data_IF_220787268238
#
_entry.id   IF_220787268238
#
_cell.length_a   1.000
_cell.length_b   1.000
_cell.length_c   1.000
_cell.angle_alpha   90.00
_cell.angle_beta   90.00
_cell.angle_gamma   90.00
#
_symmetry.space_group_name_H-M   'P 1'
#
loop_
_entity.id
_entity.type
_entity.pdbx_description
1 polymer ?
#
# COMPACT_ATOMS: atom_id res chain seq x y z
N UNK A 1 7.83 -4.37 34.20
CA UNK A 1 6.84 -3.52 34.49
C UNK A 1 7.20 -2.50 33.17
N UNK A 2 5.92 -2.42 32.41
CA UNK A 2 5.84 -0.95 31.23
C UNK A 2 6.16 -0.04 32.09
N UNK A 3 6.98 1.21 31.83
CA UNK A 3 6.96 2.36 32.32
C UNK A 3 6.26 3.58 31.20
N UNK A 4 5.13 3.09 31.58
CA UNK A 4 4.27 4.64 30.43
C UNK A 4 4.35 5.84 30.80
N UNK A 5 5.02 6.22 32.02
CA UNK A 5 5.05 7.43 32.15
C UNK A 5 6.52 7.80 31.32
N UNK A 6 7.32 7.14 30.87
CA UNK A 6 8.74 7.51 30.12
C UNK A 6 8.98 6.59 28.80
N UNK A 7 7.42 6.13 28.59
CA UNK A 7 7.11 5.50 27.13
C UNK A 7 8.11 4.61 27.07
N UNK A 8 8.25 3.47 27.76
CA UNK A 8 9.29 2.36 27.57
C UNK A 8 8.74 1.33 27.61
N UNK A 9 8.37 0.42 26.83
CA UNK A 9 7.50 -0.87 26.73
C UNK A 9 8.22 -2.08 26.16
N UNK A 10 7.80 -3.15 26.41
CA UNK A 10 8.76 -4.38 26.31
C UNK A 10 7.18 -5.41 25.42
N UNK A 11 7.91 -5.33 24.07
CA UNK A 11 7.19 -6.19 22.94
C UNK A 11 8.10 -7.47 22.93
N UNK A 12 7.47 -8.77 22.03
CA UNK A 12 8.04 -9.75 22.26
C UNK A 12 9.30 -9.82 21.77
N UNK A 13 9.94 -9.30 21.45
CA UNK A 13 11.07 -9.09 20.38
C UNK A 13 12.18 -8.54 21.62
N UNK A 14 11.72 -7.84 22.76
CA UNK A 14 12.74 -7.13 23.59
C UNK A 14 12.07 -5.73 24.21
N UNK A 15 12.64 -4.77 24.68
CA UNK A 15 12.37 -3.86 25.89
C UNK A 15 12.68 -2.38 24.41
N UNK A 16 11.79 -1.56 24.29
CA UNK A 16 11.47 -0.27 23.52
C UNK A 16 11.79 0.58 24.36
N UNK A 17 12.29 2.12 24.23
CA UNK A 17 12.59 3.14 24.29
C UNK A 17 11.91 4.32 23.56
N UNK A 18 10.97 4.99 23.35
CA UNK A 18 10.29 6.13 23.02
C UNK A 18 10.48 7.31 23.60
N UNK A 19 10.04 7.95 23.36
CA UNK A 19 9.44 9.70 24.02
C UNK A 19 8.15 9.88 23.97
N UNK A 20 8.20 11.20 24.51
CA UNK A 20 7.09 11.55 24.99
C UNK A 20 7.03 13.06 24.58
N UNK A 21 5.78 13.37 23.71
CA UNK A 21 5.46 14.81 23.23
C UNK A 21 3.72 15.08 23.79
N UNK A 22 3.59 16.00 24.90
CA UNK A 22 2.10 16.43 25.48
C UNK A 22 1.96 15.45 26.27
N UNK A 23 1.07 14.37 26.05
CA UNK A 23 0.30 13.43 26.39
C UNK A 23 0.60 12.05 25.61
N UNK A 24 1.19 12.33 24.62
CA UNK A 24 1.19 10.95 23.49
C UNK A 24 2.74 10.41 23.57
N UNK A 25 3.11 9.39 24.10
CA UNK A 25 3.95 8.75 23.46
C UNK A 25 4.24 7.96 21.91
N UNK A 26 5.59 8.11 21.84
CA UNK A 26 6.14 7.98 20.10
C UNK A 26 7.04 7.15 20.13
N UNK A 27 6.89 6.51 19.45
CA UNK A 27 7.81 5.06 19.13
C UNK A 27 8.19 5.01 17.35
N UNK A 28 9.48 5.49 17.45
CA UNK A 28 9.77 4.86 15.67
C UNK A 28 10.59 4.36 15.27
N UNK A 29 10.61 3.71 13.91
CA UNK A 29 11.26 2.91 13.65
C UNK A 29 11.51 1.43 14.65
N UNK A 30 10.25 0.54 14.73
CA UNK A 30 10.31 -0.65 15.36
C UNK A 30 10.73 -1.64 14.10
N UNK A 31 11.37 -2.35 14.40
CA UNK A 31 10.94 -4.08 13.18
C UNK A 31 9.84 -4.39 13.37
N UNK A 32 9.03 -4.51 12.22
CA UNK A 32 8.41 -6.02 12.40
C UNK A 32 8.23 -7.10 11.51
N UNK A 33 9.52 -7.11 10.92
CA UNK A 33 10.40 -7.93 10.24
C UNK A 33 11.50 -8.16 9.92
N UNK A 34 12.05 -9.49 9.99
CA UNK A 34 13.51 -9.46 9.68
C UNK A 34 13.84 -8.46 8.31
N UNK A 35 15.06 -7.76 7.66
CA UNK A 35 15.30 -6.83 7.04
C UNK A 35 15.74 -8.07 5.60
N UNK A 36 14.78 -7.24 4.59
CA UNK A 36 14.32 -7.84 3.16
C UNK A 36 15.75 -8.22 2.49
N UNK A 37 16.87 -8.11 3.13
CA UNK A 37 18.04 -8.15 2.04
C UNK A 37 18.93 -9.85 1.67
N UNK A 38 19.52 -9.53 0.51
CA UNK A 38 20.60 -10.60 0.61
C UNK A 38 19.23 -12.15 0.24
N UNK A 39 19.80 -12.98 0.94
CA UNK A 39 18.86 -14.32 0.93
C UNK A 39 17.50 -14.32 1.04
N UNK A 40 16.84 -13.04 2.15
CA UNK A 40 15.54 -12.45 1.93
C UNK A 40 14.87 -11.73 0.95
N UNK A 41 15.93 -11.30 0.50
CA UNK A 41 15.25 -10.25 -0.94
C UNK A 41 14.25 -11.70 -1.79
N UNK A 42 13.05 -10.85 -2.19
CA UNK A 42 12.21 -11.41 -2.92
C UNK A 42 11.72 -13.03 -2.17
N UNK A 43 11.80 -12.79 -0.95
CA UNK A 43 11.01 -13.73 -0.07
C UNK A 43 10.10 -13.40 1.10
N UNK A 44 8.82 -14.15 1.14
CA UNK A 44 7.83 -13.60 2.33
C UNK A 44 8.59 -12.55 3.82
N UNK A 45 8.02 -11.90 4.69
CA UNK A 45 8.66 -11.55 5.60
C UNK A 45 8.65 -12.14 6.83
N UNK A 46 10.25 -12.84 7.01
CA UNK A 46 10.42 -13.71 8.42
C UNK A 46 10.67 -12.64 9.36
N UNK A 47 10.27 -13.01 11.17
CA UNK A 47 10.14 -12.67 12.19
C UNK A 47 11.46 -11.82 12.48
N UNK A 48 11.33 -10.85 12.99
CA UNK A 48 12.33 -9.56 13.24
C UNK A 48 12.91 -10.32 14.40
N UNK A 49 14.57 -10.16 14.66
CA UNK A 49 15.44 -10.48 15.50
C UNK A 49 14.81 -10.18 16.94
N UNK A 50 15.09 -11.04 17.89
CA UNK A 50 14.82 -10.55 19.45
C UNK A 50 16.37 -9.77 19.65
N UNK A 51 16.52 -8.80 20.34
CA UNK A 51 17.37 -7.68 20.74
C UNK A 51 17.51 -7.89 21.88
N UNK A 52 18.78 -7.92 22.85
CA UNK A 52 19.04 -7.49 24.08
C UNK A 52 18.79 -5.84 24.56
N UNK A 53 18.56 -5.83 25.75
CA UNK A 53 18.88 -4.57 26.40
C UNK A 53 17.59 -3.71 25.78
N UNK A 54 17.84 -2.50 25.79
CA UNK A 54 16.99 -1.17 25.51
C UNK A 54 16.84 -1.27 23.97
N UNK A 55 16.06 -1.13 23.34
CA UNK A 55 16.46 -0.81 21.85
C UNK A 55 15.63 0.56 21.90
N UNK A 56 16.64 1.88 21.10
CA UNK A 56 16.19 2.90 20.87
C UNK A 56 15.20 3.16 19.79
N UNK A 57 13.54 4.03 20.11
CA UNK A 57 12.79 3.62 18.96
C UNK A 57 12.24 5.55 18.91
N UNK A 58 13.37 6.31 18.74
CA UNK A 58 13.19 7.56 18.53
C UNK A 58 13.12 8.12 17.15
N UNK A 59 13.60 7.39 16.38
CA UNK A 59 14.01 7.82 14.65
C UNK A 59 12.85 7.04 13.70
N UNK A 60 12.66 7.84 12.80
CA UNK A 60 12.27 7.38 11.78
C UNK A 60 13.59 5.86 11.40
N UNK A 61 12.98 4.88 10.34
CA UNK A 61 13.72 3.92 10.06
C UNK A 61 13.84 4.58 8.47
N UNK A 62 14.59 3.83 7.50
CA UNK A 62 15.06 4.06 5.81
C UNK A 62 13.29 3.85 5.47
N UNK A 63 12.74 4.57 4.65
CA UNK A 63 11.68 4.31 3.41
C UNK A 63 12.16 3.26 2.21
N UNK A 64 11.45 2.70 2.06
CA UNK A 64 12.03 1.44 0.81
C UNK A 64 12.83 1.80 -0.08
N UNK A 65 13.53 1.32 -1.18
CA UNK A 65 14.01 1.81 -2.08
C UNK A 65 12.49 2.42 -3.19
N UNK A 66 12.70 3.80 -3.71
CA UNK A 66 12.30 4.05 -4.86
C UNK A 66 12.82 5.36 -5.77
N UNK A 67 11.71 5.73 -6.66
CA UNK A 67 12.16 7.29 -7.16
C UNK A 67 12.03 7.98 -6.54
N UNK A 68 13.06 8.96 -6.17
CA UNK A 68 13.34 9.82 -5.28
C UNK A 68 12.64 11.40 -6.55
N UNK A 69 11.42 11.40 -5.90
CA UNK A 69 10.66 12.87 -6.68
C UNK A 69 11.79 14.17 -6.10
N UNK A 70 11.96 14.83 -6.72
CA UNK A 70 12.27 15.93 -6.21
C UNK A 70 11.37 16.77 -6.96
N UNK A 71 11.28 17.96 -6.01
CA UNK A 71 9.64 19.21 -6.30
C UNK A 71 9.97 19.60 -7.09
N UNK A 72 10.64 19.38 -8.40
CA UNK A 72 10.67 20.03 -9.97
C UNK A 72 9.57 18.94 -10.16
N UNK A 73 9.55 17.64 -10.06
CA UNK A 73 8.97 16.53 -10.35
C UNK A 73 7.57 16.41 -10.39
N UNK A 74 7.07 17.10 -9.31
CA UNK A 74 5.77 17.20 -8.77
C UNK A 74 4.69 18.34 -9.18
N UNK A 75 3.51 18.08 -9.61
CA UNK A 75 2.35 19.20 -9.80
C UNK A 75 2.78 20.71 -8.88
N UNK A 76 2.63 21.43 -9.64
CA UNK A 76 3.09 22.97 -9.26
C UNK A 76 2.36 23.20 -8.22
N UNK A 77 0.77 22.69 -7.84
CA UNK A 77 0.00 23.11 -6.87
C UNK A 77 0.47 22.08 -5.62
N UNK A 78 1.33 21.30 -5.58
CA UNK A 78 2.00 20.53 -4.16
C UNK A 78 3.09 21.01 -4.30
N UNK A 79 4.14 21.97 -4.73
CA UNK A 79 5.25 22.31 -4.43
C UNK A 79 5.24 23.23 -3.40
N UNK A 80 6.31 22.83 -2.31
CA UNK A 80 6.77 23.38 -1.01
C UNK A 80 5.74 22.94 0.06
N UNK A 81 4.68 22.10 -0.07
CA UNK A 81 4.53 21.65 0.55
C UNK A 81 4.44 20.45 1.53
N UNK A 82 4.62 20.48 2.93
CA UNK A 82 5.37 19.87 3.40
C UNK A 82 5.25 18.36 3.78
N UNK A 83 3.93 18.01 3.59
CA UNK A 83 3.60 16.55 3.31
C UNK A 83 4.13 15.76 2.31
N UNK A 84 5.23 16.09 1.03
CA UNK A 84 5.22 15.44 0.40
C UNK A 84 7.27 15.94 0.43
N UNK A 85 7.30 15.89 1.44
CA UNK A 85 8.68 16.15 2.21
C UNK A 85 9.40 14.40 1.80
N UNK A 86 10.60 14.29 1.85
CA UNK A 86 10.80 12.96 1.30
C UNK A 86 11.57 12.13 2.49
N UNK A 87 11.76 11.19 2.57
CA UNK A 87 12.11 10.46 3.77
C UNK A 87 13.65 10.74 3.69
N UNK A 88 14.54 10.77 5.16
CA UNK A 88 16.02 11.05 5.16
C UNK A 88 16.79 10.23 4.43
N UNK A 89 16.49 9.01 3.93
CA UNK A 89 16.85 7.58 3.81
C UNK A 89 16.18 6.33 2.53
N UNK A 90 17.02 6.08 1.88
CA UNK A 90 16.23 5.16 1.48
C UNK A 90 16.81 3.84 1.38
N UNK A 91 16.47 2.69 1.35
CA UNK A 91 17.01 1.11 1.83
C UNK A 91 16.51 0.20 1.34
N UNK A 92 16.87 -1.00 1.10
CA UNK A 92 16.12 -2.31 1.01
C UNK A 92 15.50 -2.65 2.55
N UNK A 93 16.20 -2.36 3.82
CA UNK A 93 16.14 -2.83 5.47
C UNK A 93 15.12 -1.14 5.45
N UNK A 94 13.52 -1.72 5.20
CA UNK A 94 12.36 -0.80 5.37
C UNK A 94 11.43 -1.33 6.11
N UNK A 95 11.28 -2.74 6.85
CA UNK A 95 10.14 -3.26 7.01
C UNK A 95 9.81 -2.50 8.62
N UNK A 96 9.97 -1.26 8.42
CA UNK A 96 9.34 -0.63 10.12
C UNK A 96 7.83 -0.43 10.58
N UNK A 97 7.44 -0.03 11.47
CA UNK A 97 6.47 1.00 12.13
C UNK A 97 6.65 2.09 12.76
N UNK A 98 6.03 2.28 13.21
CA UNK A 98 5.52 3.76 14.12
C UNK A 98 4.36 3.87 15.06
N UNK A 99 4.96 3.89 16.24
CA UNK A 99 3.59 3.93 16.97
C UNK A 99 3.17 5.42 17.82
N UNK A 100 1.98 5.67 17.75
CA UNK A 100 1.31 6.70 18.65
C UNK A 100 0.72 6.42 19.45
N UNK A 101 0.66 6.22 20.94
CA UNK A 101 -0.09 6.67 22.33
C UNK A 101 -0.29 7.59 22.86
N UNK A 102 -1.53 7.89 23.23
CA UNK A 102 -1.88 8.47 24.29
C UNK A 102 -2.06 8.03 25.40
N UNK A 103 -2.34 6.59 25.62
CA UNK A 103 -2.77 5.21 26.15
C UNK A 103 -1.84 5.76 27.68
N UNK A 104 -2.61 6.08 28.99
CA UNK A 104 -1.82 5.71 30.32
C UNK A 104 -1.30 4.28 31.21
N UNK A 105 -2.24 3.87 30.39
CA UNK A 105 -1.40 2.01 30.90
C UNK A 105 -2.12 0.82 30.24
N UNK A 106 -1.55 -0.53 29.97
CA UNK A 106 -2.27 -0.95 28.99
C UNK A 106 -3.46 -1.64 28.95
N UNK A 107 -4.56 -1.35 30.08
CA UNK A 107 -5.51 -1.58 29.96
C UNK A 107 -6.68 -1.01 29.43
N UNK A 108 -6.03 0.62 28.77
CA UNK A 108 -6.71 1.48 28.22
C UNK A 108 -7.45 0.84 26.98
N UNK A 109 -7.16 0.12 26.32
CA UNK A 109 -7.86 -0.96 25.57
C UNK A 109 -8.14 0.28 24.18
N UNK A 110 -7.40 1.05 23.90
CA UNK A 110 -7.79 2.54 22.97
C UNK A 110 -7.95 1.69 21.66
N UNK A 111 -9.07 2.10 20.96
CA UNK A 111 -9.26 1.54 19.39
C UNK A 111 -7.72 1.62 18.60
N UNK A 112 -7.36 0.99 17.55
CA UNK A 112 -6.12 1.25 16.75
C UNK A 112 -5.71 1.40 15.51
N UNK A 113 -5.64 2.63 15.24
CA UNK A 113 -5.72 2.66 13.44
C UNK A 113 -4.28 2.62 13.01
N UNK A 114 -4.08 1.64 11.98
CA UNK A 114 -3.25 1.62 10.93
C UNK A 114 -3.23 1.77 9.97
N UNK A 115 -1.88 2.93 9.15
CA UNK A 115 -2.13 3.33 8.58
C UNK A 115 -0.45 2.57 6.92
N UNK A 116 -1.62 2.76 5.87
CA UNK A 116 -0.83 2.05 4.66
C UNK A 116 -1.37 3.32 3.79
N UNK A 117 0.82 3.50 3.47
CA UNK A 117 0.77 5.32 2.96
C UNK A 117 0.06 4.99 1.24
N UNK A 118 -0.56 5.76 0.60
CA UNK A 118 -0.52 5.84 -0.96
C UNK A 118 1.50 5.48 -1.54
N UNK A 119 0.75 6.32 -2.69
CA UNK A 119 1.91 6.42 -3.83
C UNK A 119 2.21 5.46 -5.14
N UNK A 120 0.92 4.91 -5.45
CA UNK A 120 1.03 4.07 -6.52
C UNK A 120 1.56 2.44 -6.20
N UNK A 121 2.18 2.07 -4.87
CA UNK A 121 2.09 0.85 -4.98
C UNK A 121 4.09 1.14 -5.12
N UNK A 122 4.50 2.28 -5.87
CA UNK A 122 5.60 2.01 -6.09
C UNK A 122 6.93 3.52 -5.29
N UNK A 123 5.99 4.31 -4.66
CA UNK A 123 6.72 5.46 -3.76
C UNK A 123 5.85 5.20 -2.67
N UNK A 124 5.95 6.14 -1.82
CA UNK A 124 5.62 7.26 -0.04
C UNK A 124 6.47 6.36 0.90
N UNK A 125 5.75 6.34 1.91
CA UNK A 125 6.34 5.78 3.35
C UNK A 125 5.58 6.54 4.40
N UNK A 126 5.46 5.48 5.55
CA UNK A 126 4.77 5.67 6.89
C UNK A 126 5.97 7.05 8.01
N UNK A 127 6.83 7.30 7.12
CA UNK A 127 7.92 8.37 7.36
C UNK A 127 7.37 9.84 7.14
N UNK A 128 6.74 9.82 6.45
CA UNK A 128 6.30 11.41 5.68
C UNK A 128 5.42 12.01 6.93
N UNK A 129 5.45 13.55 6.60
CA UNK A 129 4.95 14.32 7.39
C UNK A 129 3.22 14.22 7.58
N UNK A 130 3.09 13.78 6.66
CA UNK A 130 1.16 13.65 6.77
C UNK A 130 0.41 12.03 7.21
N UNK A 131 1.83 11.76 7.64
CA UNK A 131 1.87 10.50 8.11
C UNK A 131 1.69 10.65 9.73
N UNK A 132 2.39 11.62 10.23
CA UNK A 132 2.30 11.80 11.26
C UNK A 132 1.48 11.74 12.37
N UNK A 133 1.26 10.70 13.44
CA UNK A 133 0.13 10.29 13.78
C UNK A 133 -0.48 10.98 15.29
N UNK A 134 0.65 12.09 15.82
CA UNK A 134 0.45 13.17 16.58
C UNK A 134 -1.17 13.36 16.85
N UNK A 135 -1.35 14.10 15.52
CA UNK A 135 -2.78 14.81 15.44
C UNK A 135 -4.18 14.06 15.77
N UNK A 136 -3.79 12.50 15.39
CA UNK A 136 -5.38 11.74 15.74
C UNK A 136 -5.50 11.22 17.32
N UNK A 137 -3.68 10.78 16.98
CA UNK A 137 -3.47 10.06 18.83
C UNK A 137 -4.24 11.37 19.73
N UNK A 138 -3.97 12.09 19.63
CA UNK A 138 -4.33 13.59 20.90
C UNK A 138 -5.53 13.88 21.12
N UNK A 139 -6.65 13.45 19.36
CA UNK A 139 -7.12 13.77 19.10
C UNK A 139 -8.53 12.92 19.55
N UNK A 140 -8.60 12.01 19.06
CA UNK A 140 -9.11 10.77 18.93
C UNK A 140 -9.63 9.65 19.97
N UNK A 141 -8.19 9.83 20.96
CA UNK A 141 -7.89 8.45 21.89
C UNK A 141 -7.65 7.46 21.28
N UNK A 142 -6.99 7.17 20.50
CA UNK A 142 -6.38 5.88 19.53
C UNK A 142 -5.38 5.61 19.58
N UNK A 143 -4.81 4.35 19.52
CA UNK A 143 -3.52 4.17 18.80
C UNK A 143 -3.36 4.39 17.75
N UNK A 144 -1.89 5.22 16.66
CA UNK A 144 -2.28 5.14 15.55
C UNK A 144 -0.41 4.37 15.18
N UNK A 145 -0.76 3.58 14.40
CA UNK A 145 0.69 2.44 13.80
C UNK A 145 0.55 3.46 12.52
N UNK A 146 1.58 3.70 12.03
CA UNK A 146 1.91 4.07 10.43
C UNK A 146 3.51 2.78 10.08
N UNK A 147 3.51 1.88 8.92
CA UNK A 147 4.29 1.06 8.63
C UNK A 147 4.85 1.71 7.13
N UNK A 148 5.96 1.47 6.92
CA UNK A 148 6.44 0.56 5.39
C UNK A 148 6.31 -0.53 5.24
N UNK A 149 6.52 -0.40 3.69
CA UNK A 149 5.98 -2.02 2.91
C UNK A 149 7.15 -1.79 1.73
N UNK A 150 7.98 -3.00 1.21
CA UNK A 150 8.57 -3.31 -0.22
C UNK A 150 8.01 -2.74 -1.42
N UNK A 151 8.33 -2.10 -1.77
CA UNK A 151 7.73 -1.11 -3.55
C UNK A 151 8.02 -1.73 -4.50
N UNK A 152 7.37 -1.20 -5.43
CA UNK A 152 7.98 -1.47 -7.02
C UNK A 152 8.29 -3.22 -7.17
N UNK A 153 9.68 -3.07 -7.87
CA UNK A 153 10.44 -3.99 -8.12
C UNK A 153 10.45 -5.15 -6.92
N UNK A 154 11.05 -3.78 -5.54
CA UNK A 154 11.31 -5.25 -4.42
C UNK A 154 10.10 -5.85 -3.83
N UNK A 155 8.91 -5.22 -4.41
CA UNK A 155 7.53 -5.37 -3.31
C UNK A 155 7.11 -6.30 -4.07
N UNK A 156 6.94 -6.32 -5.39
CA UNK A 156 5.99 -7.20 -6.85
C UNK A 156 6.64 -8.05 -7.64
N UNK A 157 7.94 -7.99 -7.33
CA UNK A 157 8.92 -9.17 -8.59
C UNK A 157 8.60 -10.35 -8.14
N UNK A 158 8.27 -11.06 -9.50
CA UNK A 158 8.03 -12.27 -9.49
C UNK A 158 8.65 -12.89 -10.95
N UNK A 159 8.99 -14.78 -10.75
CA UNK A 159 9.37 -15.21 -11.55
C UNK A 159 9.42 -16.84 -11.33
N UNK A 160 9.63 -17.26 -12.36
CA UNK A 160 9.32 -18.82 -12.47
C UNK A 160 10.38 -19.73 -11.43
N UNK A 161 11.62 -19.15 -11.08
CA UNK A 161 12.18 -19.61 -10.44
C UNK A 161 12.06 -19.41 -8.97
N UNK A 162 11.31 -18.27 -8.79
CA UNK A 162 11.11 -17.96 -6.86
C UNK A 162 9.72 -18.53 -6.87
N UNK A 163 8.76 -18.85 -7.84
CA UNK A 163 7.55 -19.29 -7.78
C UNK A 163 8.04 -20.94 -7.52
N UNK A 164 8.88 -21.45 -8.12
CA UNK A 164 9.11 -23.02 -7.78
C UNK A 164 10.09 -22.87 -5.83
N UNK A 165 10.85 -21.82 -6.07
CA UNK A 165 11.51 -21.92 -4.49
C UNK A 165 10.55 -21.63 -3.16
N UNK A 166 9.64 -21.08 -3.49
CA UNK A 166 8.44 -20.76 -2.81
C UNK A 166 7.12 -21.60 -2.68
N UNK A 167 7.12 -23.02 -3.48
CA UNK A 167 6.02 -23.88 -3.26
C UNK A 167 5.06 -23.77 -4.63
N UNK A 168 4.96 -22.68 -5.20
CA UNK A 168 3.49 -22.16 -5.66
C UNK A 168 3.24 -20.97 -6.34
N UNK A 169 3.67 -19.82 -4.99
CA UNK A 169 3.55 -18.30 -5.18
C UNK A 169 4.64 -17.94 -5.36
N UNK A 170 4.79 -16.48 -6.19
CA UNK A 170 5.77 -15.36 -5.94
C UNK A 170 5.03 -14.30 -6.45
N UNK A 171 5.95 -13.23 -6.07
CA UNK A 171 4.98 -11.85 -6.37
C UNK A 171 4.50 -11.31 -4.87
N UNK A 172 3.56 -10.17 -4.99
CA UNK A 172 3.00 -9.74 -3.72
C UNK A 172 3.09 -9.44 -2.22
N UNK A 173 4.71 -9.58 -2.39
CA UNK A 173 5.86 -9.75 -0.93
C UNK A 173 5.08 -8.53 -0.21
N UNK A 174 5.06 -7.27 -1.20
CA UNK A 174 4.67 -6.05 0.08
C UNK A 174 3.18 -6.05 0.47
N UNK A 175 2.19 -6.96 0.05
CA UNK A 175 0.82 -7.24 0.73
C UNK A 175 1.31 -8.50 1.58
N UNK A 176 2.52 -9.20 1.57
CA UNK A 176 3.06 -9.71 2.85
C UNK A 176 3.40 -9.01 3.97
N UNK A 177 3.93 -7.76 3.53
CA UNK A 177 4.89 -6.94 4.63
C UNK A 177 3.65 -6.51 5.31
N UNK A 178 2.39 -5.99 5.08
CA UNK A 178 1.58 -4.95 5.13
C UNK A 178 1.08 -6.48 6.46
N UNK A 179 0.74 -7.31 5.94
CA UNK A 179 0.04 -8.66 6.43
C UNK A 179 0.81 -8.96 7.91
N UNK A 180 2.19 -8.47 7.73
CA UNK A 180 3.49 -8.89 8.56
C UNK A 180 3.18 -7.76 10.05
N UNK A 181 3.14 -6.65 9.48
CA UNK A 181 2.60 -5.65 10.13
C UNK A 181 1.88 -6.14 10.51
N UNK A 182 0.20 -5.77 10.36
CA UNK A 182 -0.90 -6.52 10.94
C UNK A 182 -0.75 -7.77 11.91
N UNK A 183 -0.25 -8.61 11.74
CA UNK A 183 0.09 -9.49 12.59
C UNK A 183 0.77 -9.17 13.94
N UNK A 184 2.08 -8.18 13.69
CA UNK A 184 3.04 -7.75 14.98
C UNK A 184 2.10 -6.94 15.49
N UNK A 185 1.52 -6.16 15.01
CA UNK A 185 0.45 -5.18 15.46
C UNK A 185 -0.46 -6.20 16.86
N UNK A 186 -1.23 -7.01 16.23
CA UNK A 186 -2.13 -8.07 16.91
C UNK A 186 -1.26 -8.57 18.13
N UNK A 187 0.14 -8.84 18.19
CA UNK A 187 0.57 -9.58 19.52
C UNK A 187 1.01 -8.63 19.96
N UNK A 188 1.37 -7.14 19.92
CA UNK A 188 2.02 -6.31 20.23
C UNK A 188 1.03 -5.05 20.76
N UNK A 189 0.31 -4.93 20.38
CA UNK A 189 -0.56 -3.39 20.52
C UNK A 189 -0.85 -3.20 22.06
N UNK A 190 -1.38 -4.19 22.86
CA UNK A 190 -1.67 -4.19 24.00
C UNK A 190 -0.82 -3.34 25.18
N UNK A 191 0.47 -3.66 24.57
CA UNK A 191 1.62 -3.61 25.27
C UNK A 191 2.06 -1.61 25.36
N UNK A 192 1.05 -1.07 24.72
CA UNK A 192 0.60 0.24 23.82
C UNK A 192 -0.24 0.88 24.44
N UNK A 193 -1.13 -0.22 24.96
CA UNK A 193 -2.59 0.25 25.10
C UNK A 193 -3.58 0.19 24.72
N UNK A 194 -3.38 -0.42 23.21
CA UNK A 194 -4.41 -0.83 22.23
C UNK A 194 -5.25 -1.75 22.59
N UNK A 195 -6.38 -1.68 21.81
CA UNK A 195 -7.18 -3.18 21.76
C UNK A 195 -6.97 -4.28 20.68
N UNK A 196 -6.01 -5.12 21.03
CA UNK A 196 -6.36 -5.81 19.35
C UNK A 196 -7.21 -6.47 18.75
N UNK A 197 -8.26 -6.50 19.71
CA UNK A 197 -9.29 -6.70 18.90
C UNK A 197 -10.29 -5.45 18.36
N UNK A 198 -9.68 -4.64 18.24
CA UNK A 198 -9.92 -3.32 17.34
C UNK A 198 -9.18 -2.31 16.50
N UNK A 199 -8.92 -3.33 15.92
CA UNK A 199 -7.74 -2.94 14.77
C UNK A 199 -8.65 -2.60 13.47
N UNK A 200 -8.33 -1.66 13.38
CA UNK A 200 -8.44 -0.79 11.78
C UNK A 200 -7.51 -0.32 11.07
N UNK A 201 -7.63 -1.23 9.37
CA UNK A 201 -6.52 -0.92 8.82
C UNK A 201 -6.92 0.14 7.90
N UNK A 202 -6.44 1.42 7.10
CA UNK A 202 -6.94 2.20 6.20
C UNK A 202 -5.47 2.62 5.47
N UNK A 203 -6.18 3.13 4.52
CA UNK A 203 -4.85 3.28 3.50
C UNK A 203 -5.52 3.95 2.24
N UNK A 204 -4.87 4.69 1.78
CA UNK A 204 -5.19 6.06 0.32
C UNK A 204 -4.40 5.39 -0.81
N UNK A 205 -5.02 5.71 -1.91
CA UNK A 205 -4.90 5.21 -3.34
C UNK A 205 -4.06 3.90 -3.41
N UNK A 206 -2.32 3.78 -3.90
CA UNK A 206 -2.09 2.51 -3.41
C UNK A 206 -2.32 1.89 -1.86
N UNK A 207 -2.01 2.60 -0.98
CA UNK A 207 -2.34 1.95 0.20
C UNK A 207 -4.03 1.44 0.43
N UNK A 208 -4.72 2.38 -0.34
CA UNK A 208 -6.03 1.50 -0.19
C UNK A 208 -6.31 0.62 -1.05
N UNK A 209 -6.01 0.73 -2.40
CA UNK A 209 -5.42 -0.97 -2.80
C UNK A 209 -4.81 -2.20 -2.05
N UNK A 210 -3.78 -1.82 -1.27
CA UNK A 210 -3.52 -2.65 -0.68
C UNK A 210 -4.56 -3.24 0.68
N UNK A 211 -5.14 -2.39 1.28
CA UNK A 211 -6.09 -2.49 2.39
C UNK A 211 -7.31 -3.21 1.69
N UNK A 212 -7.72 -3.07 0.10
CA UNK A 212 -8.54 -3.59 0.09
C UNK A 212 -7.97 -5.26 -0.47
N UNK A 213 -7.10 -5.16 -0.93
CA UNK A 213 -6.51 -6.93 -1.06
C UNK A 213 -5.95 -7.41 0.58
N UNK A 214 -5.87 -7.23 1.38
CA UNK A 214 -5.93 -7.75 2.51
C UNK A 214 -7.53 -7.95 3.02
N UNK A 215 -8.64 -6.94 2.60
CA UNK A 215 -9.77 -7.25 2.81
C UNK A 215 -10.20 -8.66 2.45
N UNK A 216 -9.67 -8.76 0.90
CA UNK A 216 -10.40 -10.18 -0.07
C UNK A 216 -9.32 -11.18 0.55
N UNK A 217 -8.20 -11.29 1.19
CA UNK A 217 -7.30 -12.22 1.80
C UNK A 217 -7.37 -13.05 2.52
N UNK A 218 -7.69 -14.24 2.51
CA UNK A 218 -8.11 -15.49 3.51
C UNK A 218 -7.12 -15.45 4.53
N UNK A 219 -5.95 -14.87 4.31
CA UNK A 219 -4.67 -15.09 5.20
C UNK A 219 -4.90 -13.49 6.04
N UNK A 220 -5.94 -12.75 6.03
CA UNK A 220 -6.16 -11.86 7.24
C UNK A 220 -7.19 -12.22 8.14
N UNK A 221 -7.87 -13.85 8.20
CA UNK A 221 -8.83 -14.10 9.08
C UNK A 221 -8.60 -13.73 10.40
N UNK A 222 -9.30 -12.82 11.09
CA UNK A 222 -9.20 -12.95 12.70
C UNK A 222 -7.86 -11.81 12.92
N UNK A 223 -6.85 -11.21 12.20
CA UNK A 223 -5.80 -10.42 12.35
C UNK A 223 -6.37 -8.70 12.92
N UNK A 224 -7.70 -8.58 11.84
CA UNK A 224 -8.25 -6.95 11.63
C UNK A 224 -9.61 -7.17 11.94
N UNK A 225 -10.73 -6.10 11.73
CA UNK A 225 -11.72 -5.92 12.59
C UNK A 225 -12.34 -4.81 11.44
N UNK A 226 -11.77 -3.75 11.09
CA UNK A 226 -12.50 -2.79 10.34
C UNK A 226 -11.26 -2.62 9.23
N UNK A 227 -11.56 -2.40 8.27
CA UNK A 227 -11.03 -1.48 7.23
C UNK A 227 -11.39 0.15 6.21
N UNK A 228 -10.90 0.78 6.17
CA UNK A 228 -10.99 1.93 5.37
C UNK A 228 -10.59 2.17 4.37
N UNK A 229 -11.00 2.08 3.44
CA UNK A 229 -10.34 2.47 1.67
C UNK A 229 -10.65 3.76 1.24
N UNK A 230 -9.67 4.24 0.86
CA UNK A 230 -10.02 5.43 0.50
C UNK A 230 -8.89 6.00 -0.61
N UNK A 231 -10.28 5.73 -1.59
CA UNK A 231 -9.21 6.35 -3.06
C UNK A 231 -9.01 5.49 -3.43
N UNK A 232 -9.32 3.95 -3.71
CA UNK A 232 -8.44 2.88 -4.31
C UNK A 232 -9.20 1.92 -4.31
N UNK A 233 -10.51 1.54 -4.72
CA UNK A 233 -11.06 0.05 -4.52
C UNK A 233 -10.26 -0.39 -6.21
N UNK A 234 -9.82 -1.71 -5.86
CA UNK A 234 -9.25 -2.82 -6.89
C UNK A 234 -11.00 -3.39 -7.50
N UNK A 235 -11.95 -3.36 -7.41
CA UNK A 235 -12.82 -4.24 -7.97
C UNK A 235 -13.19 -3.63 -9.48
N UNK A 236 -12.73 -2.34 -9.72
CA UNK A 236 -12.71 -1.85 -10.76
C UNK A 236 -11.40 -0.72 -11.28
N UNK A 237 -11.39 -0.98 -12.71
CA UNK A 237 -10.24 0.59 -12.73
C UNK A 237 -8.48 -0.49 -12.97
N UNK A 238 -8.09 0.15 -13.35
CA UNK A 238 -6.12 -0.38 -13.46
C UNK A 238 -5.46 -0.88 -12.57
N UNK A 239 -6.05 -0.84 -11.12
CA UNK A 239 -5.15 -1.26 -10.08
C UNK A 239 -5.82 -2.80 -9.84
N UNK A 240 -6.56 -3.62 -10.83
CA UNK A 240 -7.22 -4.71 -10.29
C UNK A 240 -6.32 -5.74 -10.58
N UNK A 241 -5.50 -6.79 -9.76
CA UNK A 241 -4.80 -8.39 -9.55
C UNK A 241 -4.88 -8.61 -11.42
N UNK A 242 -3.59 -8.87 -11.94
CA UNK A 242 -3.62 -9.52 -12.91
C UNK A 242 -3.17 -10.97 -13.16
N UNK A 243 -3.05 -12.26 -14.06
CA UNK A 243 -2.44 -13.05 -13.81
C UNK A 243 -1.05 -13.05 -13.30
N UNK A 244 -0.98 -14.01 -12.41
CA UNK A 244 0.61 -13.84 -11.80
C UNK A 244 1.95 -14.55 -12.75
N UNK A 245 1.41 -15.47 -14.09
CA UNK A 245 2.31 -15.75 -15.28
C UNK A 245 3.04 -14.31 -16.02
N UNK A 246 1.92 -13.25 -15.95
CA UNK A 246 2.00 -11.74 -16.83
C UNK A 246 3.29 -11.52 -15.98
N UNK A 247 3.47 -11.36 -14.56
CA UNK A 247 4.48 -10.65 -13.82
C UNK A 247 5.64 -11.86 -14.07
N UNK A 248 5.52 -13.29 -13.77
CA UNK A 248 6.64 -13.98 -13.98
C UNK A 248 7.39 -13.58 -15.48
N UNK A 249 6.11 -13.22 -16.56
CA UNK A 249 7.01 -13.05 -17.88
C UNK A 249 7.82 -11.87 -17.65
N UNK A 250 7.11 -11.13 -17.49
CA UNK A 250 8.05 -9.72 -17.46
C UNK A 250 9.41 -9.60 -16.75
N UNK A 251 9.05 -10.33 -15.03
CA UNK A 251 10.17 -10.93 -14.80
C UNK A 251 11.28 -11.51 -15.22
N UNK A 252 11.21 -12.50 -16.36
CA UNK A 252 11.84 -13.35 -17.02
C UNK A 252 12.72 -11.87 -18.07
N UNK A 253 12.11 -11.32 -18.43
CA UNK A 253 12.08 -10.07 -19.44
C UNK A 253 13.32 -9.67 -19.06
N UNK A 254 13.01 -8.60 -17.60
CA UNK A 254 13.95 -7.82 -16.68
C UNK A 254 15.38 -8.53 -16.51
N UNK A 255 15.43 -10.00 -16.43
CA UNK A 255 16.36 -10.53 -15.67
C UNK A 255 17.58 -11.10 -17.77
N UNK A 256 16.41 -10.89 -18.35
CA UNK A 256 17.35 -10.59 -19.90
C UNK A 256 17.89 -9.75 -20.47
N UNK A 257 16.92 -8.45 -19.96
CA UNK A 257 17.35 -7.50 -19.89
C UNK A 257 19.08 -6.88 -19.58
N UNK A 258 18.84 -7.31 -17.97
CA UNK A 258 19.88 -6.87 -17.04
C UNK A 258 21.02 -8.29 -17.05
N UNK A 259 20.80 -9.12 -18.16
CA UNK A 259 21.93 -10.42 -18.35
C UNK A 259 21.87 -11.08 -17.16
N UNK A 260 21.36 -11.01 -16.27
CA UNK A 260 21.18 -11.68 -14.97
C UNK A 260 20.60 -13.28 -15.13
N UNK A 261 21.39 -14.74 -14.51
CA UNK A 261 21.17 -15.77 -15.09
C UNK A 261 19.95 -16.73 -14.12
N UNK A 262 19.93 -16.04 -12.73
CA UNK A 262 19.26 -17.03 -11.71
C UNK A 262 18.89 -15.57 -10.96
N UNK A 263 17.92 -16.24 -9.94
CA UNK A 263 17.82 -15.57 -8.60
C UNK A 263 18.55 -15.42 -7.88
N UNK A 264 19.79 -16.45 -7.56
CA UNK A 264 20.74 -16.23 -7.08
C UNK A 264 21.94 -15.56 -7.16
N UNK A 265 21.89 -14.98 -8.65
CA UNK A 265 22.96 -13.80 -8.83
C UNK A 265 22.28 -12.77 -8.27
N UNK A 266 20.66 -12.52 -8.87
CA UNK A 266 20.13 -11.30 -8.85
C UNK A 266 19.71 -11.00 -7.29
N UNK A 267 19.96 -11.60 -6.41
CA UNK A 267 20.25 -11.63 -4.89
C UNK A 267 21.28 -11.00 -4.78
N UNK A 268 22.58 -11.56 -5.10
CA UNK A 268 23.53 -10.59 -4.62
C UNK A 268 24.13 -9.28 -5.43
N UNK A 269 23.40 -8.87 -6.24
CA UNK A 269 23.88 -7.63 -6.66
C UNK A 269 23.18 -6.41 -5.89
N UNK A 270 23.70 -5.53 -6.03
CA UNK A 270 23.16 -4.28 -4.76
C UNK A 270 21.92 -3.56 -5.40
N UNK A 271 21.61 -3.12 -4.47
CA UNK A 271 19.98 -2.80 -4.46
C UNK A 271 19.46 -1.70 -5.33
N UNK A 272 20.67 -0.73 -5.04
CA UNK A 272 20.25 0.38 -6.11
C UNK A 272 20.83 0.29 -7.04
N UNK A 273 21.88 -0.76 -7.64
CA UNK A 273 21.97 -0.81 -8.85
C UNK A 273 21.20 -1.62 -10.10
N UNK A 274 20.51 -2.46 -8.88
CA UNK A 274 19.14 -3.78 -9.15
C UNK A 274 17.97 -2.77 -9.92
N UNK A 275 18.14 -1.44 -8.81
CA UNK A 275 16.90 -0.49 -9.25
C UNK A 275 17.25 0.60 -10.38
N UNK A 276 18.28 1.15 -10.53
CA UNK A 276 18.60 1.96 -11.62
C UNK A 276 18.16 0.97 -12.77
N UNK A 277 18.90 -0.05 -13.16
CA UNK A 277 18.87 -1.27 -14.20
C UNK A 277 17.07 -1.59 -14.49
N UNK A 278 16.11 -1.53 -13.27
CA UNK A 278 14.81 -1.82 -13.21
C UNK A 278 14.03 -0.07 -13.88
N UNK A 279 14.54 0.62 -13.31
CA UNK A 279 14.13 2.15 -14.06
C UNK A 279 14.38 1.89 -15.93
N UNK A 280 15.77 1.89 -15.95
CA UNK A 280 15.99 1.91 -17.54
C UNK A 280 15.55 0.76 -18.14
N UNK A 281 14.76 0.11 -17.31
CA UNK A 281 14.27 -1.63 -17.94
C UNK A 281 12.48 -1.08 -18.50
N UNK A 282 11.92 -0.33 -17.32
CA UNK A 282 11.01 0.27 -17.67
C UNK A 282 10.83 1.21 -19.03
N UNK A 283 11.62 2.50 -18.69
CA UNK A 283 11.83 3.14 -19.72
C UNK A 283 12.05 2.73 -21.07
N UNK A 284 12.66 1.35 -21.13
CA UNK A 284 12.51 0.50 -22.31
C UNK A 284 11.14 0.53 -23.44
N UNK A 285 10.22 0.41 -22.07
CA UNK A 285 8.73 -0.44 -22.19
C UNK A 285 7.77 0.76 -22.41
N UNK A 286 8.44 2.33 -22.62
CA UNK A 286 7.77 3.43 -22.45
C UNK A 286 6.92 3.95 -20.76
N UNK A 287 7.57 3.03 -20.38
CA UNK A 287 7.06 3.17 -18.60
C UNK A 287 7.58 4.53 -18.02
N UNK A 288 7.48 5.44 -17.48
CA UNK A 288 7.95 6.16 -16.72
C UNK A 288 7.90 6.18 -15.04
N UNK A 289 8.73 6.49 -14.31
CA UNK A 289 9.08 6.47 -13.10
C UNK A 289 8.16 5.95 -11.44
N UNK A 290 6.74 6.82 -12.00
CA UNK A 290 5.49 6.29 -11.53
C UNK A 290 4.81 5.27 -12.59
N UNK A 291 5.02 4.86 -13.44
CA UNK A 291 4.06 3.95 -14.11
C UNK A 291 4.46 2.49 -13.44
N UNK A 292 3.15 1.73 -13.17
CA UNK A 292 2.96 0.23 -12.78
C UNK A 292 3.77 -0.83 -13.81
N UNK A 293 4.97 -1.33 -13.40
CA UNK A 293 5.47 -2.18 -13.98
C UNK A 293 4.87 -3.55 -13.13
N UNK A 294 6.10 -3.92 -12.30
CA UNK A 294 5.75 -5.31 -11.39
C UNK A 294 4.87 -4.54 -10.47
N UNK A 295 3.16 -5.12 -9.87
CA UNK A 295 2.19 -4.52 -9.14
C UNK A 295 1.56 -5.94 -8.94
N UNK A 296 0.59 -6.01 -8.13
CA UNK A 296 0.11 -7.66 -7.22
C UNK A 296 -0.78 -8.19 -8.29
N UNK A 297 -0.46 -9.19 -8.30
CA UNK A 297 -1.31 -10.43 -9.27
C UNK A 297 -2.11 -11.34 -8.23
N UNK A 298 -2.61 -12.22 -9.18
CA UNK A 298 -3.53 -13.02 -8.41
C UNK A 298 -2.69 -14.84 -8.40
N UNK A 299 -2.38 -14.78 -7.27
CA UNK A 299 -0.89 -15.43 -7.03
C UNK A 299 -1.45 -16.86 -6.39
N UNK A 300 -2.77 -17.28 -6.40
CA UNK A 300 -3.46 -18.45 -5.68
C UNK A 300 -3.34 -18.31 -3.98
N UNK A 301 -2.86 -17.85 -3.73
CA UNK A 301 -2.60 -17.71 -2.00
C UNK A 301 -3.00 -16.51 -0.98
N UNK A 302 -2.44 -15.07 -1.37
CA UNK A 302 -2.89 -13.95 -0.77
C UNK A 302 -3.86 -13.39 -1.56
N UNK A 303 -3.88 -13.22 -2.87
CA UNK A 303 -5.33 -13.00 -3.97
C UNK A 303 -5.03 -14.31 -4.77
N UNK A 304 -6.29 -15.35 -3.93
CA UNK A 304 -6.56 -16.73 -4.53
C UNK A 304 -6.99 -16.22 -6.23
N UNK A 305 -8.32 -15.43 -6.25
CA UNK A 305 -8.95 -14.79 -7.43
C UNK A 305 -8.98 -13.58 -8.04
N UNK A 306 -9.38 -13.59 -9.06
CA UNK A 306 -9.83 -12.24 -9.53
C UNK A 306 -10.32 -11.51 -8.65
N UNK A 307 -10.25 -10.30 -8.21
CA UNK A 307 -10.71 -9.47 -7.06
C UNK A 307 -12.46 -9.43 -6.80
N UNK A 308 -12.72 -9.14 -8.54
CA UNK A 308 -14.32 -9.03 -8.91
C UNK A 308 -15.17 -10.57 -8.06
N UNK A 309 -14.42 -11.54 -8.61
CA UNK A 309 -14.70 -12.88 -8.43
C UNK A 309 -14.76 -13.44 -6.69
N UNK A 310 -14.30 -12.71 -6.26
CA UNK A 310 -14.08 -12.79 -4.03
C UNK A 310 -14.77 -12.10 -3.52
N UNK A 311 -15.03 -10.96 -4.08
CA UNK A 311 -16.34 -10.09 -3.81
C UNK A 311 -17.64 -10.57 -4.54
N UNK A 312 -18.16 -11.17 -5.67
CA UNK A 312 -19.28 -11.73 -5.94
C UNK A 312 -19.81 -12.64 -5.10
N UNK A 313 -18.75 -13.78 -4.87
CA UNK A 313 -18.84 -14.97 -4.19
C UNK A 313 -18.85 -14.64 -2.89
N UNK A 314 -18.52 -13.51 -2.07
CA UNK A 314 -18.75 -13.24 -0.95
C UNK A 314 -17.76 -13.88 0.23
N UNK A 315 -16.56 -14.20 -0.88
CA UNK A 315 -14.93 -15.10 -0.26
C UNK A 315 -14.24 -14.12 0.78
N UNK A 316 -14.58 -12.99 0.87
CA UNK A 316 -14.08 -11.74 1.70
C UNK A 316 -14.06 -12.10 2.85
N UNK A 317 -13.13 -11.29 3.74
CA UNK A 317 -13.90 -11.37 5.20
C UNK A 317 -14.62 -10.73 5.97
N UNK A 318 -15.21 -10.66 6.49
CA UNK A 318 -16.15 -10.18 7.51
C UNK A 318 -16.01 -9.13 8.15
N UNK A 319 -15.57 -7.72 7.69
CA UNK A 319 -14.90 -6.61 8.31
C UNK A 319 -16.17 -5.80 7.97
N UNK A 320 -16.18 -4.36 8.89
CA UNK A 320 -17.14 -3.21 9.08
C UNK A 320 -15.82 -2.80 8.01
N UNK A 321 -16.63 -1.40 7.08
CA UNK A 321 -15.89 -1.05 6.13
C UNK A 321 -16.25 0.53 5.74
N UNK A 322 -15.38 1.60 5.73
CA UNK A 322 -15.47 2.69 5.66
C UNK A 322 -14.68 2.90 3.41
N UNK A 323 -15.41 2.97 3.07
CA UNK A 323 -14.91 2.93 1.47
C UNK A 323 -15.42 4.61 0.74
N UNK A 324 -14.34 5.53 0.03
CA UNK A 324 -14.99 6.00 -0.49
C UNK A 324 -13.98 6.90 -1.89
N UNK A 325 -14.63 7.40 -2.68
CA UNK A 325 -13.14 8.57 -2.98
C UNK A 325 -13.94 9.72 -3.51
N UNK A 326 -12.75 10.67 -3.81
CA UNK A 326 -13.26 12.01 -4.31
C UNK A 326 -13.86 12.50 -5.46
N UNK A 327 -15.01 12.85 -5.62
CA UNK A 327 -15.70 13.65 -6.69
C UNK A 327 -14.99 13.70 -8.01
N UNK A 328 -13.60 14.17 -7.94
CA UNK A 328 -11.99 14.45 -8.63
C UNK A 328 -11.04 13.95 -8.70
N UNK A 329 -10.75 12.62 -8.68
CA UNK A 329 -9.72 11.91 -8.20
C UNK A 329 -8.62 12.58 -9.04
N UNK A 330 -8.84 12.68 -10.45
CA UNK A 330 -7.79 12.99 -11.45
C UNK A 330 -8.25 14.22 -11.57
N UNK A 331 -6.81 15.55 -11.91
CA UNK A 331 -6.86 16.86 -12.69
C UNK A 331 -7.09 16.58 -14.16
N UNK A 332 -8.14 17.06 -14.43
CA UNK A 332 -8.52 17.47 -15.96
C UNK A 332 -6.82 17.53 -16.30
N UNK A 333 -7.01 16.20 -18.02
CA UNK A 333 -5.97 15.98 -18.72
C UNK A 333 -5.87 17.89 -19.03
N UNK A 334 -4.68 18.04 -19.49
CA UNK A 334 -4.61 19.39 -20.36
C UNK A 334 -5.21 19.43 -21.59
N UNK A 335 -6.27 20.48 -21.40
CA UNK A 335 -7.02 20.83 -23.01
C UNK A 335 -6.34 20.57 -24.48
N UNK A 336 -5.43 21.40 -24.12
CA UNK A 336 -4.27 21.25 -25.29
C UNK A 336 -3.49 20.05 -25.88
N UNK A 337 -3.62 18.78 -24.68
CA UNK A 337 -3.17 17.87 -24.97
C UNK A 337 -4.06 16.58 -25.38
N UNK A 338 -5.20 16.57 -25.84
CA UNK A 338 -5.81 15.88 -25.96
C UNK A 338 -7.68 16.08 -26.70
N UNK A 339 -7.70 15.83 -27.87
CA UNK A 339 -8.49 15.94 -28.88
C UNK A 339 -9.78 15.52 -28.77
N UNK A 340 -11.02 16.10 -29.26
CA UNK A 340 -12.39 15.17 -29.27
C UNK A 340 -12.22 13.75 -29.92
N UNK A 341 -11.28 13.68 -31.19
CA UNK A 341 -11.53 12.43 -31.65
C UNK A 341 -10.44 11.46 -31.14
N UNK A 342 -9.50 12.06 -30.30
CA UNK A 342 -8.87 10.92 -28.80
C UNK A 342 -9.71 10.11 -28.13
N UNK A 343 -10.96 11.43 -27.71
CA UNK A 343 -11.62 10.94 -26.87
C UNK A 343 -12.87 9.86 -27.20
N UNK A 344 -12.90 10.19 -28.44
CA UNK A 344 -13.59 8.95 -28.98
C UNK A 344 -12.95 7.21 -28.91
N UNK A 345 -11.67 7.68 -29.62
CA UNK A 345 -10.97 6.57 -29.48
C UNK A 345 -10.88 5.95 -27.91
N UNK A 346 -10.39 6.59 -27.22
CA UNK A 346 -10.54 6.22 -25.34
C UNK A 346 -11.77 5.26 -25.51
N UNK A 347 -12.74 6.01 -25.50
CA UNK A 347 -13.92 5.53 -25.69
C UNK A 347 -14.42 3.79 -26.17
N UNK A 348 -13.97 4.26 -27.43
CA UNK A 348 -14.07 3.05 -27.99
C UNK A 348 -13.39 1.97 -27.25
N UNK A 349 -12.02 2.14 -27.44
CA UNK A 349 -10.81 1.07 -26.70
C UNK A 349 -11.30 0.77 -25.38
N UNK A 350 -11.68 1.75 -24.55
CA UNK A 350 -12.26 1.15 -22.71
C UNK A 350 -13.69 0.29 -23.11
N UNK A 351 -14.50 1.02 -23.52
CA UNK A 351 -15.89 0.33 -23.32
C UNK A 351 -16.41 0.11 -24.50
N UNK A 352 -16.06 -0.55 -25.39
CA UNK A 352 -16.26 -1.28 -26.59
C UNK A 352 -17.44 -1.10 -27.13
N UNK A 353 -18.87 -2.18 -26.55
CA UNK A 353 -20.01 -2.15 -26.89
C UNK A 353 -20.62 -1.10 -25.92
N UNK A 354 -20.56 -0.78 -25.24
CA UNK A 354 -21.71 0.62 -24.14
C UNK A 354 -20.73 1.76 -24.96
N UNK A 355 -19.68 2.14 -25.82
CA UNK A 355 -19.44 3.01 -26.19
C UNK A 355 -21.02 4.45 -26.74
N UNK A 356 -21.55 4.28 -27.45
CA UNK A 356 -22.80 4.96 -27.91
C UNK A 356 -23.56 5.69 -26.11
N UNK A 357 -23.67 4.31 -25.38
CA UNK A 357 -23.92 4.75 -24.06
C UNK A 357 -23.22 5.84 -23.41
N UNK A 358 -22.04 5.58 -23.26
CA UNK A 358 -20.57 6.70 -22.48
C UNK A 358 -20.84 7.53 -23.37
N UNK A 359 -21.18 7.67 -24.86
CA UNK A 359 -20.95 9.34 -25.72
C UNK A 359 -22.51 10.18 -24.89
N UNK A 360 -23.86 9.38 -24.30
CA UNK A 360 -24.66 9.42 -24.19
C UNK A 360 -24.54 10.46 -22.74
N UNK A 361 -23.82 9.49 -22.20
CA UNK A 361 -23.56 10.12 -20.18
C UNK A 361 -22.54 10.74 -19.93
N UNK A 362 -21.58 10.82 -20.81
CA UNK A 362 -20.31 11.65 -20.89
C UNK A 362 -20.39 12.83 -22.18
N UNK A 363 -21.00 13.29 -22.80
CA UNK A 363 -20.78 14.28 -24.03
C UNK A 363 -19.73 15.47 -24.22
N UNK A 364 -19.06 15.47 -25.16
CA UNK A 364 -17.89 16.47 -25.29
C UNK A 364 -17.86 16.48 -26.89
N UNK A 365 -18.37 17.95 -26.78
CA UNK A 365 -17.85 18.44 -28.15
C UNK A 365 -16.82 19.83 -28.26
N UNK A 366 -15.93 19.40 -27.77
CA UNK A 366 -15.32 20.27 -27.71
C UNK A 366 -13.95 19.85 -27.24
N UNK A 367 -12.68 20.10 -27.28
CA UNK A 367 -11.35 19.64 -26.43
C UNK A 367 -11.64 20.07 -24.74
N UNK A 368 -11.97 20.87 -24.34
CA UNK A 368 -11.94 20.93 -22.87
C UNK A 368 -13.34 19.95 -21.76
N UNK A 369 -14.21 19.82 -23.06
CA UNK A 369 -15.41 18.50 -22.54
C UNK A 369 -14.91 17.85 -22.71
N UNK A 370 -13.86 17.14 -23.70
CA UNK A 370 -13.04 15.50 -23.96
C UNK A 370 -12.03 15.41 -22.83
N UNK A 371 -11.47 16.59 -22.34
CA UNK A 371 -10.23 16.43 -21.13
C UNK A 371 -10.90 16.25 -20.00
N UNK A 372 -11.97 16.53 -19.89
CA UNK A 372 -12.54 17.20 -18.48
C UNK A 372 -13.66 15.92 -18.45
N UNK A 373 -13.99 15.32 -19.12
CA UNK A 373 -14.70 13.65 -19.15
C UNK A 373 -14.33 12.32 -18.91
N UNK A 374 -12.67 12.44 -19.56
CA UNK A 374 -11.61 11.72 -19.11
C UNK A 374 -11.81 11.51 -18.06
N UNK A 375 -11.04 12.31 -17.27
CA UNK A 375 -11.14 12.54 -15.80
C UNK A 375 -12.78 12.47 -14.85
N UNK A 376 -13.72 12.82 -15.47
CA UNK A 376 -15.10 12.06 -14.57
C UNK A 376 -15.31 10.83 -14.56
N UNK A 377 -14.82 10.43 -15.90
CA UNK A 377 -14.94 8.82 -16.19
C UNK A 377 -14.12 8.08 -15.18
N UNK A 378 -13.10 8.41 -15.06
CA UNK A 378 -11.94 7.94 -14.18
C UNK A 378 -12.34 7.81 -12.54
N UNK A 379 -13.29 8.95 -12.61
CA UNK A 379 -13.49 9.24 -11.03
C UNK A 379 -14.73 8.10 -10.84
N UNK A 380 -15.47 8.34 -11.66
CA UNK A 380 -17.07 7.55 -11.52
C UNK A 380 -16.53 6.01 -11.52
N UNK A 381 -15.45 5.89 -12.44
CA UNK A 381 -15.21 3.88 -12.02
C UNK A 381 -14.88 3.76 -10.29
N UNK A 382 -13.81 5.06 -9.94
CA UNK A 382 -13.77 4.20 -8.52
C UNK A 382 -14.84 4.42 -7.68
N UNK A 383 -15.79 5.75 -7.77
CA UNK A 383 -16.66 6.00 -7.34
C UNK A 383 -18.09 4.45 -6.60
N UNK A 384 -17.73 3.84 -8.39
CA UNK A 384 -18.70 3.04 -8.40
C UNK A 384 -17.72 1.95 -8.04
N UNK A 385 -17.05 1.35 -7.71
CA UNK A 385 -16.33 0.93 -7.52
C UNK A 385 -16.44 0.43 -5.86
N UNK A 386 -16.27 1.59 -5.13
CA UNK A 386 -16.31 2.01 -4.20
C UNK A 386 -17.85 1.12 -3.39
N UNK A 387 -19.27 1.71 -4.08
CA UNK A 387 -20.27 1.58 -3.66
C UNK A 387 -20.31 0.35 -3.74
N UNK A 388 -20.17 -0.21 -4.94
CA UNK A 388 -20.02 -2.04 -5.23
C UNK A 388 -19.56 -2.64 -4.00
N UNK A 389 -18.31 -2.16 -3.55
CA UNK A 389 -17.81 -3.12 -2.36
C UNK A 389 -18.67 -2.99 -1.34
N UNK A 390 -19.12 -1.77 -0.70
CA UNK A 390 -20.08 -1.21 0.26
C UNK A 390 -21.34 -1.96 0.13
N UNK A 391 -21.97 -2.31 -0.79
CA UNK A 391 -23.45 -3.43 -1.09
C UNK A 391 -23.29 -4.51 -0.39
N UNK A 392 -21.40 -5.25 -1.40
CA UNK A 392 -21.62 -6.70 -0.76
C UNK A 392 -21.24 -6.51 0.79
N UNK A 393 -20.78 -6.04 1.09
CA UNK A 393 -20.40 -6.24 3.08
C UNK A 393 -21.57 -5.28 4.14
N UNK A 394 -22.02 -5.01 3.16
CA UNK A 394 -23.71 -4.66 3.92
C UNK A 394 -24.57 -5.72 3.37
N UNK A 395 -24.99 -6.56 2.29
CA UNK A 395 -25.62 -7.81 1.86
C UNK A 395 -25.26 -9.18 2.60
N UNK A 396 -23.93 -8.95 3.56
CA UNK A 396 -23.13 -9.92 4.34
C UNK A 396 -23.81 -9.44 5.75
N UNK A 397 -24.50 -8.18 5.94
CA UNK A 397 -24.59 -8.03 7.52
C UNK A 397 -23.55 -7.03 8.53
N UNK A 398 -22.79 -6.64 7.40
CA UNK A 398 -21.26 -6.00 7.98
C UNK A 398 -21.90 -4.08 7.36
N UNK A 399 -21.59 -3.47 8.48
CA UNK A 399 -21.72 -2.26 8.98
C UNK A 399 -20.85 -1.29 7.07
N UNK A 400 -21.15 -0.83 6.47
CA UNK A 400 -20.90 -0.22 5.68
C UNK A 400 -20.57 0.85 5.04
N UNK A 401 -19.96 2.13 4.92
CA UNK A 401 -20.42 3.52 5.06
C UNK A 401 -19.66 3.62 3.68
N UNK A 402 -20.07 4.07 2.54
CA UNK A 402 -19.88 4.60 1.52
C UNK A 402 -20.06 6.27 1.73
#
# INVERSE_FOLDING_TARGET
MTNFENAKVQVEQGWLQGYVEGNVKIFKGIPYAAPPVGDLRFRHPEDPERWRGVRKAVQYSAAAIQHVMEQEDLPANVHGVPQFMAPSQYEEDCLYLNVWTPAKSEEDKLPVFIWIHGGGMVAGSGCEVVCDGIGLAKRKDMVVVTINYRLGFFGFFAHPELTAEAGGTSGNYALYDMRKACKWVKENIAKFGGDPDRITVAGQSGGAAGTGALHASPLMKGLISRVSIESGPIYWGFMQPGPRKKMEDLGAEYMNFIGCKSIEELRRKDAWELFDQYEAFQRSKGVGPMGFGFTFCVDGEFIPKKYSEIMENGEFNDFDVMIGSCAQEFPAVKADEYSVEQYHEYLKEAFADNYENMLKWYPADNKIMAAKQVSTIASDIMLMGSAKIGEFCAERGRNAYV
#
